data_IF_136161190137
#
_entry.id   IF_136161190137
#
_cell.length_a   1.000
_cell.length_b   1.000
_cell.length_c   1.000
_cell.angle_alpha   90.00
_cell.angle_beta   90.00
_cell.angle_gamma   90.00
#
_symmetry.space_group_name_H-M   'P 1'
#
loop_
_entity.id
_entity.type
_entity.pdbx_description
1 polymer ?
#
# COMPACT_ATOMS: atom_id res chain seq x y z
N UNK A 1 -35.74 75.61 -3.09
CA UNK A 1 -36.04 74.03 -3.79
C UNK A 1 -34.37 73.13 -3.57
N UNK A 2 -33.91 72.81 -2.54
CA UNK A 2 -32.40 72.09 -2.79
C UNK A 2 -32.36 70.80 -2.26
N UNK A 3 -32.58 70.07 -3.44
CA UNK A 3 -32.11 69.03 -3.72
C UNK A 3 -31.14 68.39 -3.07
N UNK A 4 -30.63 68.07 -1.99
CA UNK A 4 -29.44 67.49 -1.18
C UNK A 4 -29.37 66.05 -1.39
N UNK A 5 -28.12 65.45 -2.57
CA UNK A 5 -28.26 64.47 -3.19
C UNK A 5 -27.49 63.63 -1.45
N UNK A 6 -27.90 62.65 -0.95
CA UNK A 6 -27.26 61.98 -0.11
C UNK A 6 -26.25 60.99 -0.61
N UNK A 7 -25.07 60.84 -0.05
CA UNK A 7 -24.56 60.25 -0.49
C UNK A 7 -24.46 58.86 -0.55
N UNK A 8 -24.22 57.78 -1.46
CA UNK A 8 -24.91 56.41 -1.46
C UNK A 8 -22.89 55.82 -0.77
N UNK A 9 -23.35 55.19 0.47
CA UNK A 9 -22.52 54.62 1.19
C UNK A 9 -22.03 53.16 0.70
N UNK A 10 -20.86 53.57 0.63
CA UNK A 10 -19.73 52.47 -0.46
C UNK A 10 -19.41 51.15 0.65
N UNK A 11 -20.47 49.99 0.58
CA UNK A 11 -20.75 48.96 1.31
C UNK A 11 -19.08 49.07 1.09
N UNK A 12 -18.28 48.84 2.33
CA UNK A 12 -17.23 48.13 2.41
C UNK A 12 -17.07 45.98 2.30
N UNK A 13 -17.01 45.82 1.19
CA UNK A 13 -17.13 44.39 1.02
C UNK A 13 -15.97 43.84 2.31
N UNK A 14 -16.82 42.54 2.78
CA UNK A 14 -15.63 42.34 3.52
C UNK A 14 -14.52 41.47 3.42
N UNK A 15 -12.87 41.92 4.15
CA UNK A 15 -11.79 41.65 3.77
C UNK A 15 -11.71 39.78 2.69
N UNK A 16 -12.92 39.13 3.51
CA UNK A 16 -12.70 37.40 2.95
C UNK A 16 -13.05 37.86 1.15
N UNK A 17 -13.95 38.24 1.03
CA UNK A 17 -14.53 38.49 -0.43
C UNK A 17 -13.50 38.89 -1.66
N UNK A 18 -12.76 39.96 -1.11
CA UNK A 18 -11.84 40.83 -1.94
C UNK A 18 -10.19 39.98 -2.08
N UNK A 19 -10.15 38.82 -0.48
CA UNK A 19 -8.95 38.08 -0.94
C UNK A 19 -9.35 36.80 -1.89
N UNK A 20 -11.07 36.26 -1.68
CA UNK A 20 -11.63 35.16 -2.38
C UNK A 20 -11.09 35.79 -3.92
N UNK A 21 -11.53 37.06 -4.53
CA UNK A 21 -11.46 37.17 -5.77
C UNK A 21 -10.56 37.62 -6.35
N UNK A 22 -9.30 37.86 -5.34
CA UNK A 22 -8.16 38.01 -6.09
C UNK A 22 -7.35 36.75 -6.02
N UNK A 23 -7.94 35.58 -5.41
CA UNK A 23 -7.52 34.37 -5.44
C UNK A 23 -7.90 33.37 -7.28
N UNK A 24 -9.46 33.62 -7.29
CA UNK A 24 -9.69 33.73 -8.33
C UNK A 24 -9.05 34.19 -9.69
N UNK A 25 -8.84 35.72 -9.32
CA UNK A 25 -7.76 35.84 -10.47
C UNK A 25 -7.13 35.44 -10.86
N UNK A 26 -5.66 35.60 -9.60
CA UNK A 26 -4.47 34.94 -9.55
C UNK A 26 -4.87 33.42 -10.46
N UNK A 27 -5.73 33.01 -9.85
CA UNK A 27 -5.72 31.47 -10.45
C UNK A 27 -6.35 31.08 -11.80
N UNK A 28 -7.01 31.95 -12.63
CA UNK A 28 -6.92 32.60 -14.00
C UNK A 28 -5.69 32.82 -14.66
N UNK A 29 -5.01 33.66 -14.08
CA UNK A 29 -4.20 33.87 -14.67
C UNK A 29 -3.17 32.64 -15.21
N UNK A 30 -3.15 32.24 -13.69
CA UNK A 30 -2.39 30.94 -13.58
C UNK A 30 -2.50 30.26 -14.80
N UNK A 31 -3.40 29.89 -15.23
CA UNK A 31 -3.91 28.94 -16.28
C UNK A 31 -3.60 29.38 -17.61
N UNK A 32 -4.21 30.24 -17.89
CA UNK A 32 -3.59 31.33 -19.03
C UNK A 32 -2.14 31.28 -19.47
N UNK A 33 -1.38 31.45 -18.71
CA UNK A 33 0.13 31.86 -18.90
C UNK A 33 0.52 30.41 -18.63
N UNK A 34 0.09 29.27 -18.27
CA UNK A 34 0.40 27.78 -18.37
C UNK A 34 0.14 27.43 -19.70
N UNK A 35 -1.16 27.65 -20.06
CA UNK A 35 -1.63 27.83 -21.65
C UNK A 35 -0.44 27.85 -22.48
N UNK A 36 0.04 29.49 -22.64
CA UNK A 36 0.67 30.28 -23.34
C UNK A 36 2.27 29.59 -23.19
N UNK A 37 2.65 29.31 -21.88
CA UNK A 37 3.90 28.49 -21.83
C UNK A 37 4.22 27.18 -22.56
N UNK A 38 3.17 26.86 -22.92
CA UNK A 38 2.58 24.94 -23.65
C UNK A 38 2.69 25.33 -25.01
N UNK A 39 2.44 26.37 -25.42
CA UNK A 39 2.59 27.45 -27.12
C UNK A 39 3.83 27.89 -27.33
N UNK A 40 4.61 28.93 -26.55
CA UNK A 40 5.67 29.03 -26.70
C UNK A 40 6.99 27.88 -26.65
N UNK A 41 6.42 26.48 -25.87
CA UNK A 41 7.42 25.53 -25.59
C UNK A 41 7.45 24.57 -27.44
N UNK A 42 5.93 24.75 -27.98
CA UNK A 42 5.96 23.89 -29.04
C UNK A 42 6.80 25.06 -30.54
N UNK A 43 7.20 26.37 -30.01
CA UNK A 43 7.40 27.27 -31.12
C UNK A 43 9.21 27.19 -30.94
N UNK A 44 9.70 26.81 -29.49
CA UNK A 44 10.72 26.56 -29.23
C UNK A 44 11.34 25.29 -29.59
N UNK A 45 10.37 24.30 -29.64
CA UNK A 45 10.54 22.41 -30.21
C UNK A 45 10.47 23.12 -31.79
N UNK A 46 9.69 23.89 -32.65
CA UNK A 46 9.90 23.79 -33.65
C UNK A 46 11.01 24.69 -34.22
N UNK A 47 11.55 25.61 -33.87
CA UNK A 47 12.84 25.98 -33.98
C UNK A 47 13.90 25.58 -33.36
N UNK A 48 13.86 24.53 -33.01
CA UNK A 48 15.33 23.89 -32.16
C UNK A 48 16.07 25.22 -31.54
N UNK A 49 15.30 25.92 -30.39
CA UNK A 49 15.80 27.06 -29.83
C UNK A 49 17.15 26.94 -29.18
N UNK A 50 16.76 25.43 -28.71
CA UNK A 50 17.87 24.67 -27.38
C UNK A 50 19.07 24.79 -27.93
N UNK A 51 19.32 24.20 -29.22
CA UNK A 51 20.20 24.03 -30.34
C UNK A 51 21.09 24.69 -30.28
N UNK A 52 20.56 26.45 -30.76
CA UNK A 52 21.44 27.40 -30.97
C UNK A 52 22.02 28.21 -29.80
N UNK A 53 21.22 27.84 -28.21
CA UNK A 53 21.65 27.83 -26.88
C UNK A 53 22.65 26.91 -26.66
N UNK A 54 23.39 26.31 -27.53
CA UNK A 54 24.71 25.37 -27.21
C UNK A 54 24.05 23.54 -26.14
N UNK A 55 22.40 23.54 -26.16
CA UNK A 55 21.99 22.83 -24.90
C UNK A 55 21.68 21.63 -26.11
N UNK A 56 21.72 20.56 -25.65
CA UNK A 56 21.16 19.02 -26.64
C UNK A 56 20.19 18.75 -26.18
N UNK A 57 19.10 19.38 -25.44
CA UNK A 57 17.97 18.64 -25.42
C UNK A 57 16.71 20.13 -24.57
N UNK A 58 15.55 19.53 -25.01
CA UNK A 58 14.54 20.38 -24.68
C UNK A 58 14.42 20.50 -23.30
N UNK A 59 14.39 18.91 -22.79
CA UNK A 59 14.49 18.89 -20.81
C UNK A 59 15.44 19.45 -20.67
N UNK A 60 16.69 20.08 -20.75
CA UNK A 60 17.57 20.60 -20.33
C UNK A 60 17.57 21.95 -20.39
N UNK A 61 17.12 22.62 -21.44
CA UNK A 61 16.34 24.20 -21.75
C UNK A 61 15.30 24.46 -20.91
N UNK A 62 14.13 23.63 -20.50
CA UNK A 62 13.30 23.97 -19.66
C UNK A 62 14.06 23.91 -18.09
N UNK A 63 14.52 23.13 -18.10
CA UNK A 63 15.47 23.52 -16.34
C UNK A 63 16.06 24.35 -16.06
N UNK A 64 17.12 24.63 -17.36
CA UNK A 64 18.40 25.23 -17.01
C UNK A 64 18.11 26.79 -17.06
N UNK A 65 17.88 26.99 -18.49
CA UNK A 65 16.93 28.22 -19.03
C UNK A 65 16.24 29.03 -18.73
N UNK A 66 14.98 28.24 -18.27
CA UNK A 66 13.64 28.31 -18.16
C UNK A 66 13.02 28.94 -16.50
N UNK A 67 13.87 27.85 -15.97
CA UNK A 67 13.85 27.40 -14.63
C UNK A 67 12.50 27.03 -13.55
N UNK A 68 11.76 25.74 -14.66
CA UNK A 68 11.41 24.97 -14.52
C UNK A 68 11.57 24.04 -13.94
N UNK A 69 10.60 23.29 -12.77
CA UNK A 69 11.10 21.96 -11.99
C UNK A 69 11.41 20.96 -12.90
N UNK A 70 11.36 19.71 -12.50
CA UNK A 70 11.44 18.92 -13.70
C UNK A 70 10.72 18.05 -13.87
N UNK A 71 9.58 18.08 -12.97
CA UNK A 71 8.18 17.54 -13.14
C UNK A 71 7.10 18.38 -13.70
N UNK A 72 7.17 19.96 -14.25
CA UNK A 72 6.81 20.97 -14.86
C UNK A 72 6.82 20.23 -16.57
N UNK A 73 8.83 21.12 -16.29
CA UNK A 73 8.98 20.27 -17.68
C UNK A 73 8.86 19.22 -18.57
N UNK A 74 8.73 17.71 -17.75
CA UNK A 74 8.53 16.30 -18.24
C UNK A 74 6.89 16.60 -18.44
N UNK A 75 5.99 17.09 -18.31
CA UNK A 75 4.65 17.59 -18.06
C UNK A 75 4.18 18.12 -19.41
N UNK A 76 5.20 19.34 -19.48
CA UNK A 76 4.82 20.47 -20.74
C UNK A 76 5.18 19.51 -21.78
N UNK A 77 6.53 18.73 -21.98
CA UNK A 77 7.41 18.32 -22.99
C UNK A 77 6.10 16.75 -23.43
N UNK A 78 5.49 15.77 -22.44
CA UNK A 78 4.92 14.90 -22.50
C UNK A 78 3.59 14.85 -23.37
N UNK A 79 2.84 16.30 -23.21
CA UNK A 79 1.72 17.27 -23.34
C UNK A 79 2.06 17.21 -25.06
N UNK A 80 2.78 18.44 -25.24
CA UNK A 80 3.87 18.51 -26.61
C UNK A 80 3.90 17.54 -27.58
N UNK A 81 4.91 16.44 -27.23
CA UNK A 81 4.74 15.27 -28.01
C UNK A 81 3.63 14.42 -28.33
N UNK A 82 2.34 14.55 -27.34
CA UNK A 82 1.19 13.62 -27.65
C UNK A 82 0.24 14.47 -28.14
N UNK A 83 0.39 15.87 -28.42
CA UNK A 83 -0.11 16.92 -28.89
C UNK A 83 -0.40 17.18 -30.77
N UNK A 84 1.13 16.95 -30.81
CA UNK A 84 1.53 16.50 -32.12
C UNK A 84 1.01 15.46 -32.93
N UNK A 85 0.71 14.00 -31.56
CA UNK A 85 -0.20 13.02 -32.78
C UNK A 85 -1.86 13.62 -32.37
N UNK A 86 -1.95 14.32 -31.32
CA UNK A 86 -3.33 14.42 -31.34
C UNK A 86 -3.72 16.05 -31.34
N UNK A 87 -4.34 17.14 -32.03
CA UNK A 87 -3.94 17.98 -32.10
C UNK A 87 -5.18 19.07 -31.19
N UNK A 88 -6.00 18.19 -31.36
CA UNK A 88 -7.22 18.16 -30.41
C UNK A 88 -7.02 18.31 -28.67
N UNK A 89 -6.26 17.89 -28.33
CA UNK A 89 -5.46 17.63 -27.05
C UNK A 89 -4.84 19.33 -26.59
N UNK A 90 -4.10 19.89 -27.58
CA UNK A 90 -3.42 21.01 -27.36
C UNK A 90 -4.39 22.40 -27.73
N UNK A 91 -5.50 22.16 -28.52
CA UNK A 91 -6.97 23.03 -28.17
C UNK A 91 -7.38 23.37 -27.44
N UNK A 92 -7.61 21.76 -26.38
CA UNK A 92 -8.47 21.63 -25.56
C UNK A 92 -7.55 21.99 -24.24
N UNK A 93 -6.30 22.20 -24.16
CA UNK A 93 -5.53 22.97 -23.09
C UNK A 93 -5.31 24.61 -23.05
N UNK A 94 -4.76 24.91 -24.30
CA UNK A 94 -4.93 26.38 -24.72
C UNK A 94 -6.16 27.03 -24.70
N UNK A 95 -7.65 26.21 -24.96
CA UNK A 95 -8.61 26.96 -24.55
C UNK A 95 -9.39 26.95 -23.20
N UNK A 96 -8.40 26.34 -22.14
CA UNK A 96 -8.75 26.09 -20.66
C UNK A 96 -9.51 25.03 -20.53
N UNK A 97 -9.97 24.05 -21.06
CA UNK A 97 -11.30 23.61 -21.24
C UNK A 97 -10.55 22.32 -20.15
N UNK A 98 -9.10 21.82 -20.34
CA UNK A 98 -8.63 20.92 -19.67
C UNK A 98 -7.51 21.61 -18.58
N UNK A 99 -7.21 21.32 -17.71
CA UNK A 99 -5.85 21.68 -17.26
C UNK A 99 -4.76 20.52 -17.32
N UNK A 100 -3.51 21.33 -17.29
CA UNK A 100 -1.98 20.92 -17.65
C UNK A 100 -2.03 19.71 -17.17
N UNK A 101 -2.21 19.41 -15.87
CA UNK A 101 -1.70 17.90 -15.02
C UNK A 101 -3.19 17.32 -15.29
N UNK A 102 -4.02 17.16 -15.71
CA UNK A 102 -4.81 16.45 -16.53
C UNK A 102 -5.21 16.02 -17.79
N UNK A 103 -4.39 16.67 -18.79
CA UNK A 103 -3.73 16.42 -20.22
C UNK A 103 -2.62 15.49 -20.27
N UNK A 104 -1.87 15.77 -18.90
CA UNK A 104 -0.71 14.82 -18.97
C UNK A 104 -0.89 13.42 -18.51
N UNK A 105 -1.90 12.90 -17.89
CA UNK A 105 -1.94 11.99 -17.37
C UNK A 105 -3.21 11.12 -18.63
N UNK A 106 -3.70 11.53 -19.17
CA UNK A 106 -4.21 10.97 -20.89
C UNK A 106 -3.40 10.64 -21.71
N UNK A 107 -2.11 11.39 -21.41
CA UNK A 107 -1.41 11.65 -22.85
C UNK A 107 -0.96 9.73 -23.15
N UNK A 108 -1.07 8.99 -22.36
CA UNK A 108 -0.76 7.37 -22.24
C UNK A 108 -2.03 6.42 -22.83
N UNK A 109 -3.33 7.37 -22.75
CA UNK A 109 -4.57 5.95 -23.67
C UNK A 109 -4.96 7.33 -24.89
N UNK A 110 -4.76 8.24 -24.69
CA UNK A 110 -5.16 9.36 -26.14
C UNK A 110 -4.71 8.53 -27.16
N UNK A 111 -5.45 9.00 -28.25
CA UNK A 111 -5.20 8.24 -29.53
C UNK A 111 -6.41 9.55 -30.38
N UNK A 112 -6.09 9.15 -31.29
CA UNK A 112 -6.54 10.48 -32.35
C UNK A 112 -8.59 9.61 -32.40
N UNK A 113 -8.45 8.17 -32.29
CA UNK A 113 -10.24 7.86 -32.33
C UNK A 113 -10.63 7.99 -31.04
N UNK A 114 -10.00 7.86 -29.87
CA UNK A 114 -10.41 7.96 -28.52
C UNK A 114 -10.61 9.52 -28.02
N UNK A 115 -9.99 10.52 -29.03
CA UNK A 115 -10.07 11.68 -27.75
C UNK A 115 -10.84 12.52 -27.78
N UNK A 116 -12.40 12.46 -28.21
CA UNK A 116 -13.64 13.01 -27.70
C UNK A 116 -14.02 12.31 -26.15
N UNK A 117 -14.02 11.20 -25.86
CA UNK A 117 -14.22 11.04 -24.94
C UNK A 117 -13.10 10.64 -23.72
N UNK A 118 -11.97 11.04 -23.89
CA UNK A 118 -10.82 11.55 -23.13
C UNK A 118 -10.70 13.02 -22.73
N UNK A 119 -11.10 13.46 -23.69
CA UNK A 119 -11.33 15.06 -23.32
C UNK A 119 -12.61 15.87 -22.56
N UNK A 120 -13.43 15.09 -22.73
CA UNK A 120 -14.65 15.21 -21.81
C UNK A 120 -14.59 14.62 -20.44
N UNK A 121 -14.23 13.58 -20.75
CA UNK A 121 -14.20 13.01 -19.00
C UNK A 121 -13.24 14.02 -18.39
N UNK A 122 -12.16 14.22 -18.81
CA UNK A 122 -10.91 15.20 -18.19
C UNK A 122 -11.73 16.80 -18.19
N UNK A 123 -12.33 17.24 -18.95
CA UNK A 123 -13.49 18.50 -18.65
C UNK A 123 -14.32 18.33 -17.27
N UNK A 124 -14.87 17.22 -17.13
CA UNK A 124 -15.91 17.21 -16.47
C UNK A 124 -15.45 16.57 -15.19
N UNK A 125 -14.94 15.47 -14.83
CA UNK A 125 -14.42 14.69 -14.07
C UNK A 125 -13.28 14.91 -12.83
N UNK A 126 -12.86 14.72 -11.86
CA UNK A 126 -11.71 15.12 -10.93
C UNK A 126 -10.50 14.47 -12.00
N UNK A 127 -9.47 15.10 -11.08
CA UNK A 127 -8.02 14.24 -11.68
C UNK A 127 -7.73 12.47 -11.06
N UNK A 128 -8.51 12.98 -9.69
CA UNK A 128 -8.51 11.50 -9.25
C UNK A 128 -9.55 10.51 -10.10
N UNK A 129 -10.65 10.94 -10.67
CA UNK A 129 -11.59 10.32 -11.50
C UNK A 129 -10.77 9.60 -12.78
N UNK A 130 -9.99 10.32 -13.40
CA UNK A 130 -9.21 10.49 -14.56
C UNK A 130 -7.90 9.15 -14.54
N UNK A 131 -7.57 9.31 -13.13
CA UNK A 131 -6.51 8.48 -13.23
C UNK A 131 -7.31 6.97 -13.21
N UNK A 132 -7.95 6.92 -12.79
CA UNK A 132 -8.58 5.81 -12.05
C UNK A 132 -8.96 5.03 -13.64
N UNK A 133 -9.88 6.23 -14.34
CA UNK A 133 -9.66 5.72 -15.83
C UNK A 133 -8.77 5.20 -16.49
N UNK A 134 -8.22 6.41 -16.49
CA UNK A 134 -6.48 5.73 -17.64
C UNK A 134 -6.26 4.17 -17.17
N UNK A 135 -5.73 4.26 -15.67
CA UNK A 135 -5.28 2.92 -15.00
C UNK A 135 -6.23 1.87 -15.54
N UNK A 136 -8.02 1.94 -15.73
CA UNK A 136 -8.37 0.56 -16.22
C UNK A 136 -8.32 0.55 -17.89
N UNK A 137 -7.90 1.57 -18.61
CA UNK A 137 -8.00 1.74 -19.93
C UNK A 137 -6.56 1.10 -20.28
N UNK A 138 -5.37 1.23 -19.61
CA UNK A 138 -3.71 0.32 -19.43
C UNK A 138 -3.87 0.05 -18.26
N UNK A 139 -3.95 -1.55 -17.92
CA UNK A 139 -3.50 -1.81 -16.30
C UNK A 139 -1.78 -2.43 -16.85
N UNK A 140 -1.24 -1.38 -15.73
CA UNK A 140 0.13 -1.39 -15.66
C UNK A 140 0.24 -3.08 -14.47
N UNK A 141 1.00 -3.96 -14.97
CA UNK A 141 1.40 -4.76 -14.21
C UNK A 141 1.82 -4.58 -12.63
N UNK A 142 1.27 -5.45 -12.07
CA UNK A 142 1.33 -5.33 -10.14
C UNK A 142 2.38 -4.83 -10.19
N UNK A 143 2.86 -3.67 -9.52
CA UNK A 143 4.11 -2.91 -9.08
C UNK A 143 4.99 -3.88 -7.93
N UNK A 144 5.95 -4.54 -8.15
CA UNK A 144 6.58 -5.31 -7.32
C UNK A 144 6.47 -4.96 -5.96
N UNK A 145 6.41 -5.93 -4.77
CA UNK A 145 6.40 -4.88 -3.81
C UNK A 145 7.69 -5.41 -3.47
N UNK A 146 8.24 -3.57 -2.89
CA UNK A 146 9.38 -3.82 -2.35
C UNK A 146 9.78 -2.69 -0.89
N UNK A 147 10.54 -3.40 -0.28
CA UNK A 147 10.81 -2.46 0.76
C UNK A 147 12.54 -1.84 0.51
N UNK A 148 12.34 -0.85 1.20
CA UNK A 148 13.66 -0.04 0.60
C UNK A 148 14.43 0.81 2.27
N UNK A 149 15.55 0.66 2.93
CA UNK A 149 15.94 1.79 3.89
C UNK A 149 15.63 3.33 3.43
N UNK A 150 14.99 3.92 3.97
CA UNK A 150 15.60 5.40 3.90
C UNK A 150 16.12 6.18 4.95
N UNK A 151 16.32 5.55 5.87
CA UNK A 151 17.40 5.57 7.50
C UNK A 151 17.33 4.71 8.02
N UNK A 152 18.25 4.82 9.26
CA UNK A 152 18.77 3.69 10.00
C UNK A 152 17.80 2.64 10.12
N UNK A 153 16.60 3.17 10.85
CA UNK A 153 15.58 2.07 11.18
C UNK A 153 14.41 2.26 10.46
N UNK A 154 14.37 2.80 9.62
CA UNK A 154 13.03 3.45 8.82
C UNK A 154 12.97 2.85 7.16
N UNK A 155 12.15 2.27 6.79
CA UNK A 155 12.06 1.18 5.52
C UNK A 155 10.69 1.84 5.03
N UNK A 156 10.95 2.26 3.58
CA UNK A 156 10.09 3.02 2.63
C UNK A 156 9.17 1.32 2.17
N UNK A 157 8.07 1.01 2.29
CA UNK A 157 7.18 0.31 1.99
C UNK A 157 6.40 0.18 0.45
N UNK A 158 6.58 -0.28 -0.47
CA UNK A 158 5.68 -0.11 -1.60
C UNK A 158 4.91 -1.36 -1.77
N UNK A 159 3.96 -1.30 -1.63
CA UNK A 159 2.62 -1.99 -2.20
C UNK A 159 1.52 -1.40 -3.05
N UNK A 160 1.31 -2.29 -3.68
CA UNK A 160 0.01 -2.06 -4.03
C UNK A 160 -1.19 -2.78 -4.05
N UNK A 161 -2.17 -2.08 -3.49
CA UNK A 161 -3.32 -2.08 -2.80
C UNK A 161 -4.97 -2.15 -3.85
N UNK A 162 -5.53 -2.92 -3.22
CA UNK A 162 -6.95 -3.07 -3.86
C UNK A 162 -7.61 -2.01 -3.50
N UNK A 163 -8.58 -1.17 -4.11
CA UNK A 163 -9.56 -0.39 -3.66
C UNK A 163 -10.13 -0.61 -2.30
N UNK A 164 -10.35 -2.25 -1.73
CA UNK A 164 -11.44 -2.63 -1.15
C UNK A 164 -10.62 -2.88 0.29
N UNK A 165 -8.96 -2.74 -0.19
CA UNK A 165 -8.01 -3.25 0.90
C UNK A 165 -7.68 -1.81 1.64
N UNK A 166 -7.96 -0.61 1.08
CA UNK A 166 -7.52 0.64 1.21
C UNK A 166 -9.02 1.14 2.12
N UNK A 167 -10.01 0.71 1.72
CA UNK A 167 -11.30 0.92 2.39
C UNK A 167 -11.10 0.30 3.94
N UNK A 168 -11.17 -0.99 3.65
CA UNK A 168 -10.58 -1.77 5.22
C UNK A 168 -9.97 -1.12 6.12
N UNK A 169 -8.48 -0.70 5.40
CA UNK A 169 -7.27 0.11 6.34
C UNK A 169 -7.61 1.44 7.37
N UNK A 170 -8.59 1.94 6.11
CA UNK A 170 -8.99 3.06 6.77
C UNK A 170 -10.24 2.78 7.74
N UNK A 171 -11.11 2.35 7.27
CA UNK A 171 -12.36 2.17 8.65
C UNK A 171 -11.59 1.46 9.46
N UNK A 172 -10.54 0.37 9.85
CA UNK A 172 -10.05 -0.08 10.73
C UNK A 172 -9.43 1.00 11.53
N UNK A 173 -8.31 1.95 10.77
CA UNK A 173 -7.96 3.05 11.93
C UNK A 173 -8.70 3.84 12.10
N UNK A 174 -10.10 4.38 11.55
CA UNK A 174 -10.87 5.39 12.65
C UNK A 174 -11.75 4.46 13.69
N UNK A 175 -11.61 3.35 13.52
CA UNK A 175 -12.06 2.28 15.07
C UNK A 175 -10.94 2.21 16.15
N UNK A 176 -9.46 2.42 15.41
CA UNK A 176 -8.40 2.26 16.67
C UNK A 176 -8.10 4.07 17.04
N UNK A 177 -8.19 4.83 15.99
CA UNK A 177 -8.39 6.38 16.22
C UNK A 177 -9.36 6.65 17.67
N UNK A 178 -10.83 6.21 17.46
CA UNK A 178 -12.03 6.48 18.27
C UNK A 178 -11.66 5.54 19.94
N UNK A 179 -10.35 4.32 19.45
CA UNK A 179 -10.56 3.62 20.78
C UNK A 179 -9.59 4.48 21.51
N UNK A 180 -8.55 5.20 21.23
CA UNK A 180 -7.39 5.75 21.62
C UNK A 180 -7.66 7.32 21.63
N UNK A 181 -8.52 7.94 21.38
CA UNK A 181 -9.16 9.26 20.76
C UNK A 181 -7.85 9.85 19.97
N UNK A 182 -6.91 9.43 19.38
CA UNK A 182 -6.07 10.40 18.73
C UNK A 182 -5.62 9.73 17.43
N UNK A 183 -5.63 10.20 16.58
CA UNK A 183 -5.35 10.07 15.39
C UNK A 183 -4.51 8.74 15.28
N UNK A 184 -4.53 8.02 14.58
CA UNK A 184 -3.43 6.68 14.50
C UNK A 184 -2.83 6.06 13.31
N UNK A 185 -1.74 6.23 13.19
CA UNK A 185 -0.76 6.12 12.09
C UNK A 185 -1.09 4.81 11.48
N UNK A 186 -1.13 4.83 10.37
CA UNK A 186 -1.23 3.20 9.20
C UNK A 186 -0.25 2.21 9.94
N UNK A 187 1.18 2.93 10.06
CA UNK A 187 2.28 1.87 10.86
C UNK A 187 1.91 1.20 11.81
N UNK A 188 1.19 1.89 12.89
CA UNK A 188 0.94 1.68 14.52
C UNK A 188 -0.56 0.82 13.90
N UNK A 189 -1.61 1.22 13.22
CA UNK A 189 -2.85 -0.14 12.90
C UNK A 189 -1.96 -1.37 12.45
N UNK A 190 -1.46 -1.39 11.19
CA UNK A 190 -0.82 -2.55 10.67
C UNK A 190 0.46 -2.82 11.69
N UNK A 191 0.65 -3.10 12.71
CA UNK A 191 1.80 -3.04 13.72
C UNK A 191 0.82 -3.98 14.54
N UNK A 192 -0.36 -3.05 15.24
CA UNK A 192 -0.86 -3.80 15.97
C UNK A 192 -1.61 -4.98 15.63
N UNK A 193 -2.17 -5.26 14.24
CA UNK A 193 -2.72 -6.36 14.01
C UNK A 193 -1.72 -7.24 13.35
N UNK A 194 -0.57 -6.87 12.94
CA UNK A 194 0.39 -8.19 12.85
C UNK A 194 1.16 -8.96 13.90
N UNK A 195 0.69 -8.10 15.46
CA UNK A 195 1.03 -8.25 16.56
C UNK A 195 -0.28 -9.66 16.93
N UNK A 196 -1.37 -9.06 16.80
CA UNK A 196 -2.15 -9.92 18.01
C UNK A 196 -2.22 -11.08 16.47
N UNK A 197 -2.36 -10.95 15.14
CA UNK A 197 -2.46 -12.31 14.27
C UNK A 197 -1.16 -12.91 14.72
N UNK A 198 0.04 -12.37 14.98
CA UNK A 198 1.25 -13.47 15.61
C UNK A 198 1.02 -14.00 16.77
N UNK A 199 0.47 -13.58 17.91
CA UNK A 199 0.29 -13.85 18.79
C UNK A 199 -1.03 -14.73 18.72
N UNK A 200 -2.39 -15.10 18.26
CA UNK A 200 -3.40 -15.55 17.77
C UNK A 200 -2.61 -16.74 17.10
N UNK A 201 -1.57 -17.13 15.93
CA UNK A 201 -1.61 -18.01 15.25
C UNK A 201 -0.09 -18.69 15.41
N UNK A 202 0.62 -18.20 15.87
CA UNK A 202 1.86 -18.85 16.32
C UNK A 202 2.03 -19.91 17.06
N UNK A 203 2.47 -21.14 16.61
CA UNK A 203 2.16 -22.21 17.86
C UNK A 203 2.99 -22.15 18.80
N UNK A 204 3.91 -21.60 18.98
CA UNK A 204 4.80 -21.24 20.20
C UNK A 204 4.23 -20.05 21.37
N UNK A 205 3.88 -18.99 20.62
CA UNK A 205 2.76 -18.29 21.81
C UNK A 205 1.44 -18.98 21.83
N UNK A 206 0.75 -19.78 21.21
CA UNK A 206 0.05 -20.70 21.51
C UNK A 206 0.55 -21.37 22.61
N UNK A 207 1.58 -22.31 22.39
CA UNK A 207 1.65 -23.36 23.55
C UNK A 207 1.91 -22.44 25.03
N UNK A 208 2.19 -21.26 24.80
CA UNK A 208 3.39 -20.48 25.89
C UNK A 208 1.60 -20.14 26.83
N UNK A 209 0.87 -19.47 25.95
CA UNK A 209 -0.72 -19.21 26.43
C UNK A 209 -1.04 -20.52 27.20
N UNK A 210 -1.06 -21.85 26.52
CA UNK A 210 -1.98 -22.75 26.93
C UNK A 210 -1.53 -23.10 28.36
N UNK A 211 0.18 -23.32 28.70
CA UNK A 211 0.90 -24.08 29.66
C UNK A 211 0.14 -22.32 30.56
N UNK A 212 0.24 -21.11 30.39
CA UNK A 212 0.29 -20.57 31.30
C UNK A 212 -1.21 -20.43 32.10
N UNK A 213 -2.50 -20.77 31.42
CA UNK A 213 -3.75 -21.45 31.83
C UNK A 213 -3.80 -22.28 32.71
N UNK A 214 -2.92 -22.88 32.92
CA UNK A 214 -2.93 -24.35 33.39
C UNK A 214 -2.01 -23.93 35.06
N UNK A 215 -1.16 -23.00 34.60
CA UNK A 215 -0.75 -23.01 35.99
C UNK A 215 -1.00 -21.50 37.19
N UNK A 216 -2.47 -20.94 36.01
CA UNK A 216 -3.16 -20.36 37.16
C UNK A 216 -3.76 -20.91 38.03
N UNK A 217 -3.86 -20.76 39.26
CA UNK A 217 -4.64 -21.53 40.27
C UNK A 217 -6.22 -21.15 40.02
N UNK A 218 -6.51 -23.03 39.96
CA UNK A 218 -7.68 -23.01 39.49
C UNK A 218 -8.51 -22.42 40.78
N UNK A 219 -9.57 -21.49 40.89
CA UNK A 219 -10.63 -21.56 41.97
C UNK A 219 -11.27 -23.09 42.34
N UNK A 220 -11.01 -23.01 43.71
CA UNK A 220 -11.87 -24.92 44.06
C UNK A 220 -13.12 -24.33 43.42
N UNK A 221 -13.62 -25.05 42.28
CA UNK A 221 -14.93 -26.03 42.21
C UNK A 221 -14.93 -27.52 42.99
N UNK A 222 -15.62 -26.89 43.90
CA UNK A 222 -16.25 -27.97 44.76
C UNK A 222 -16.77 -29.09 43.70
N UNK A 223 -16.29 -30.59 44.62
CA UNK A 223 -16.87 -32.12 44.38
C UNK A 223 -17.15 -32.66 42.85
N UNK A 224 -16.03 -33.74 42.38
CA UNK A 224 -16.76 -34.81 42.37
C UNK A 224 -15.10 -35.49 42.35
N UNK A 225 -15.24 -36.36 43.38
CA UNK A 225 -14.76 -37.74 43.16
C UNK A 225 -15.19 -38.94 42.37
N UNK A 226 -14.01 -38.86 41.94
CA UNK A 226 -14.15 -40.20 40.75
C UNK A 226 -12.87 -40.89 40.50
N UNK A 227 -12.80 -41.84 41.33
CA UNK A 227 -11.86 -42.99 41.00
C UNK A 227 -11.40 -43.00 39.73
N UNK A 228 -10.26 -43.02 39.76
CA UNK A 228 -9.66 -43.60 38.20
C UNK A 228 -9.60 -45.22 38.59
N UNK A 229 -10.78 -45.80 38.31
CA UNK A 229 -10.74 -47.08 37.20
C UNK A 229 -9.68 -46.89 36.05
N UNK A 230 -8.69 -47.64 35.40
CA UNK A 230 -8.40 -47.76 34.20
C UNK A 230 -9.29 -47.79 32.91
N UNK A 231 -9.11 -46.60 32.27
CA UNK A 231 -10.11 -46.50 31.17
C UNK A 231 -8.89 -46.78 30.15
N UNK A 232 -8.54 -48.25 29.78
CA UNK A 232 -7.77 -48.44 28.39
C UNK A 232 -8.60 -47.37 27.45
N UNK A 233 -7.66 -46.69 27.26
CA UNK A 233 -7.75 -45.56 26.21
C UNK A 233 -7.37 -46.00 25.03
N UNK A 234 -8.31 -46.66 24.05
CA UNK A 234 -7.76 -46.87 22.53
C UNK A 234 -7.19 -45.91 21.85
N UNK A 235 -5.94 -46.30 21.43
CA UNK A 235 -4.63 -45.72 20.79
C UNK A 235 -5.18 -44.85 19.01
N UNK A 236 -5.59 -43.72 19.46
CA UNK A 236 -5.79 -43.17 18.41
C UNK A 236 -4.49 -42.47 17.65
N UNK A 237 -4.48 -42.32 16.53
CA UNK A 237 -3.23 -41.80 15.84
C UNK A 237 -3.31 -40.30 15.76
N UNK A 238 -4.29 -39.75 16.50
CA UNK A 238 -3.82 -38.56 16.78
C UNK A 238 -3.60 -37.67 18.02
N UNK A 239 -1.93 -36.79 17.99
CA UNK A 239 -1.15 -36.21 18.74
C UNK A 239 -1.88 -35.43 19.88
N UNK A 240 -2.10 -36.08 21.04
CA UNK A 240 -2.40 -34.48 22.70
C UNK A 240 -2.15 -33.90 22.42
N UNK A 241 -3.15 -32.43 22.20
CA UNK A 241 -2.45 -31.18 22.05
C UNK A 241 -1.40 -30.73 22.90
N UNK A 242 -2.13 -31.31 24.27
CA UNK A 242 -0.52 -31.01 25.12
C UNK A 242 0.61 -31.36 25.16
N UNK A 243 1.20 -31.99 24.03
CA UNK A 243 2.27 -33.27 23.54
C UNK A 243 2.69 -32.28 22.15
N UNK A 244 1.75 -31.89 21.36
CA UNK A 244 2.20 -30.45 20.41
C UNK A 244 2.75 -29.41 20.88
N UNK A 245 2.06 -29.03 22.28
CA UNK A 245 2.59 -27.93 22.81
C UNK A 245 3.78 -27.87 23.24
N UNK A 246 4.20 -28.88 24.13
CA UNK A 246 5.58 -29.23 24.76
C UNK A 246 6.61 -28.91 23.48
N UNK A 247 6.27 -30.20 21.96
CA UNK A 247 7.21 -29.94 21.12
C UNK A 247 7.37 -28.75 20.68
N UNK A 248 6.16 -28.11 20.64
CA UNK A 248 6.04 -26.49 19.42
C UNK A 248 7.21 -25.66 20.94
N UNK A 249 7.15 -25.81 21.85
CA UNK A 249 8.24 -24.94 22.49
C UNK A 249 9.66 -25.21 22.73
N UNK A 250 9.85 -26.67 22.41
CA UNK A 250 11.09 -27.18 22.84
C UNK A 250 11.90 -26.80 20.99
N UNK A 251 10.82 -27.19 20.30
CA UNK A 251 11.77 -27.29 18.49
C UNK A 251 11.35 -25.62 18.19
N UNK A 252 10.84 -24.53 19.42
CA UNK A 252 10.07 -23.12 18.32
C UNK A 252 9.64 -23.03 17.51
N UNK A 253 8.77 -23.98 16.76
CA UNK A 253 7.94 -24.00 15.50
C UNK A 253 8.98 -24.45 14.14
N UNK A 254 10.36 -24.71 14.86
CA UNK A 254 11.34 -25.17 13.06
C UNK A 254 11.67 -26.65 13.08
N UNK A 255 12.12 -26.73 11.88
CA UNK A 255 12.70 -28.26 11.55
C UNK A 255 13.91 -28.37 13.02
N UNK A 256 13.73 -29.60 13.46
CA UNK A 256 14.51 -30.14 14.02
C UNK A 256 15.58 -30.91 13.74
N UNK A 257 15.31 -31.34 12.09
CA UNK A 257 16.29 -31.83 11.32
C UNK A 257 17.81 -31.35 11.72
N UNK A 258 18.56 -32.19 11.74
CA UNK A 258 20.29 -31.86 12.12
C UNK A 258 20.94 -32.96 11.01
N UNK A 259 21.77 -31.97 9.47
CA UNK A 259 22.31 -32.62 8.57
C UNK A 259 23.86 -32.97 8.80
N UNK A 260 24.66 -33.78 8.67
CA UNK A 260 25.75 -34.25 8.30
C UNK A 260 26.98 -33.29 9.02
N UNK A 261 26.81 -32.05 8.73
CA UNK A 261 27.53 -31.11 9.38
C UNK A 261 27.52 -30.15 10.83
N UNK A 262 26.91 -31.21 11.44
CA UNK A 262 25.72 -30.60 12.68
C UNK A 262 24.45 -29.51 12.82
N UNK A 263 24.87 -28.91 11.35
CA UNK A 263 23.79 -27.66 10.85
C UNK A 263 22.31 -28.07 11.11
N UNK A 264 21.47 -27.17 11.45
CA UNK A 264 19.96 -27.53 11.82
C UNK A 264 19.34 -26.60 10.99
N UNK A 265 18.52 -27.21 10.50
CA UNK A 265 17.51 -26.82 8.66
C UNK A 265 16.78 -25.30 9.66
N UNK A 266 16.31 -24.97 10.15
CA UNK A 266 15.90 -23.82 10.95
C UNK A 266 14.34 -23.54 10.18
N UNK A 267 14.13 -24.68 8.54
CA UNK A 267 12.85 -23.88 8.30
C UNK A 267 11.74 -23.83 9.12
N UNK A 268 10.48 -22.97 8.96
CA UNK A 268 9.38 -22.45 9.79
C UNK A 268 8.49 -22.86 8.46
N UNK A 269 8.59 -23.13 7.41
CA UNK A 269 7.10 -23.13 6.60
C UNK A 269 6.78 -24.84 6.50
N UNK A 270 5.94 -24.97 6.34
CA UNK A 270 5.20 -26.33 6.36
C UNK A 270 5.68 -27.70 6.92
N UNK A 271 5.61 -27.19 8.49
CA UNK A 271 6.21 -28.49 9.22
C UNK A 271 5.12 -29.21 9.93
N UNK A 272 5.25 -30.35 9.92
CA UNK A 272 4.53 -31.46 10.43
C UNK A 272 5.29 -31.96 11.63
N UNK A 273 4.54 -33.03 12.25
CA UNK A 273 5.19 -33.64 13.65
C UNK A 273 5.73 -35.04 13.05
N UNK A 274 6.47 -35.92 12.97
CA UNK A 274 6.84 -36.86 12.52
C UNK A 274 7.21 -37.89 13.96
N UNK A 275 6.45 -39.02 13.73
CA UNK A 275 7.27 -40.03 14.88
C UNK A 275 8.41 -40.88 14.65
N UNK A 276 9.25 -40.69 15.39
CA UNK A 276 10.67 -41.26 15.27
C UNK A 276 11.00 -43.05 15.29
N UNK A 277 10.00 -43.72 16.10
CA UNK A 277 9.30 -45.02 15.92
C UNK A 277 7.85 -44.82 15.35
N UNK A 278 7.44 -44.97 14.37
CA UNK A 278 6.37 -45.20 14.17
C UNK A 278 4.97 -45.63 14.90
N UNK A 279 3.91 -45.26 14.60
CA UNK A 279 2.56 -45.54 15.39
C UNK A 279 2.10 -47.00 15.07
N UNK A 280 2.50 -47.44 14.13
CA UNK A 280 2.35 -48.86 13.12
C UNK A 280 3.02 -49.94 14.26
N UNK A 281 4.24 -49.46 14.84
CA UNK A 281 5.28 -50.60 15.72
C UNK A 281 5.20 -50.06 17.14
N UNK A 282 4.23 -49.57 17.30
CA UNK A 282 4.06 -49.40 18.78
C UNK A 282 4.36 -47.99 19.24
N UNK A 283 5.27 -46.97 18.95
CA UNK A 283 5.51 -46.07 19.11
C UNK A 283 4.45 -45.20 19.78
N UNK A 284 5.09 -44.48 20.89
CA UNK A 284 4.15 -43.53 21.63
C UNK A 284 4.36 -41.98 21.28
N UNK A 285 3.53 -41.48 21.61
CA UNK A 285 2.78 -39.82 21.54
C UNK A 285 3.87 -39.42 22.64
N UNK A 286 5.17 -39.38 22.95
CA UNK A 286 6.15 -38.84 23.79
C UNK A 286 6.60 -37.73 23.18
N UNK A 287 6.81 -36.86 24.03
CA UNK A 287 7.54 -35.70 23.34
C UNK A 287 9.34 -36.19 22.50
N UNK A 288 9.55 -37.28 23.48
CA UNK A 288 10.86 -38.11 22.70
C UNK A 288 10.84 -38.32 21.42
N UNK A 289 9.61 -39.45 21.30
CA UNK A 289 9.90 -39.79 19.93
C UNK A 289 9.31 -39.27 18.96
N UNK A 290 8.52 -37.73 19.09
CA UNK A 290 7.79 -36.96 18.05
C UNK A 290 9.11 -35.77 17.96
N UNK A 291 9.27 -35.39 16.30
CA UNK A 291 9.89 -34.41 16.07
C UNK A 291 9.14 -33.73 14.98
N UNK A 292 9.88 -32.42 15.21
CA UNK A 292 9.26 -30.99 14.18
C UNK A 292 10.14 -31.19 12.51
N UNK A 293 9.77 -31.57 11.35
CA UNK A 293 10.16 -31.78 10.62
C UNK A 293 10.33 -30.47 9.15
N UNK A 294 10.10 -30.76 8.59
CA UNK A 294 10.01 -29.54 7.09
C UNK A 294 9.48 -30.59 6.11
N UNK A 295 8.42 -29.99 5.39
CA UNK A 295 8.17 -31.35 4.46
C UNK A 295 9.26 -32.15 3.30
N UNK A 296 10.21 -31.48 2.76
CA UNK A 296 11.57 -32.00 2.66
C UNK A 296 12.27 -32.86 3.37
N UNK A 297 12.65 -32.49 4.42
CA UNK A 297 13.09 -33.60 5.89
C UNK A 297 11.97 -34.88 5.97
N UNK A 298 10.94 -34.24 5.87
CA UNK A 298 9.54 -35.78 6.36
C UNK A 298 9.87 -36.58 5.00
N UNK A 299 9.89 -36.12 3.83
CA UNK A 299 9.47 -36.88 2.55
C UNK A 299 11.13 -37.69 2.67
N UNK A 300 12.39 -37.39 3.54
CA UNK A 300 13.60 -37.97 3.25
C UNK A 300 13.54 -38.96 4.24
N UNK A 301 12.74 -38.88 4.77
CA UNK A 301 12.48 -40.04 6.11
C UNK A 301 12.23 -40.65 5.77
N UNK A 302 10.56 -40.88 4.61
CA UNK A 302 9.74 -41.75 4.34
C UNK A 302 10.36 -42.80 3.16
N UNK A 303 11.94 -42.03 2.43
CA UNK A 303 12.55 -42.65 1.24
C UNK A 303 13.02 -44.16 1.78
#
# INVERSE_FOLDING_TARGET
>A
MSESAEPVETIRQPKFVITHERAMRAASNYKKSQAELLDVIFDVEDQQIYLQMQIKSLYQYCVEMLGLSEATAYSLIAVMRKSREVPALKESVVTGRVTLSKARKICSVITVKNQKEWLDLARVCSARIVERAVAMANPRSAVPESMKYVAENTLEFKLAVSEEWSQLLAEVKDLMSQAERRAVSSEEALFTLLQKYKIKTDPVEKAKRALTRKDSPLLPTTNCSREQLGRETKRTRNIPARTLHLINLRDQGRCSFVDRYGKRCGEKRWTDKHHIKPFSEGGDHSVENLQTVCWAHHRMMHR
#
